data_IF_133438571513
#
_entry.id   IF_133438571513
#
_cell.length_a   1.000
_cell.length_b   1.000
_cell.length_c   1.000
_cell.angle_alpha   90.00
_cell.angle_beta   90.00
_cell.angle_gamma   90.00
#
_symmetry.space_group_name_H-M   'P 1'
#
loop_
_entity.id
_entity.type
_entity.pdbx_description
1 polymer ?
#
# COMPACT_ATOMS: atom_id res chain seq x y z
N UNK A 1 16.76 -2.91 -6.98
CA UNK A 1 16.54 -3.99 -6.79
C UNK A 1 15.76 -4.53 -5.12
N UNK A 2 14.66 -3.90 -5.38
CA UNK A 2 13.47 -4.28 -4.12
C UNK A 2 12.56 -4.60 -4.86
N UNK A 3 12.34 -4.02 -6.04
CA UNK A 3 10.92 -3.73 -6.94
C UNK A 3 10.69 -5.12 -7.96
N UNK A 4 12.06 -6.04 -7.92
CA UNK A 4 11.75 -6.60 -8.71
C UNK A 4 11.88 -8.35 -8.38
N UNK A 5 12.32 -8.82 -6.86
CA UNK A 5 12.01 -10.08 -6.68
C UNK A 5 10.99 -10.64 -5.95
N UNK A 6 10.18 -10.74 -6.40
CA UNK A 6 9.13 -11.73 -5.53
C UNK A 6 8.96 -12.90 -5.44
N UNK A 7 8.68 -13.06 -4.30
CA UNK A 7 8.93 -14.75 -3.50
C UNK A 7 7.82 -15.46 -5.05
N UNK A 8 7.59 -16.63 -4.67
CA UNK A 8 6.84 -17.73 -5.95
C UNK A 8 5.57 -17.31 -5.59
N UNK A 9 5.05 -17.21 -4.06
CA UNK A 9 3.52 -17.24 -3.66
C UNK A 9 3.41 -15.90 -3.96
N UNK A 10 3.75 -14.95 -3.90
CA UNK A 10 3.58 -13.65 -4.31
C UNK A 10 3.25 -12.72 -6.06
N UNK A 11 4.14 -14.01 -6.62
CA UNK A 11 3.93 -13.95 -8.33
C UNK A 11 2.50 -15.13 -8.36
N UNK A 12 2.35 -15.81 -7.57
CA UNK A 12 1.01 -16.74 -7.67
C UNK A 12 0.01 -15.53 -7.38
N UNK A 13 0.08 -15.35 -6.23
CA UNK A 13 -1.39 -14.08 -5.43
C UNK A 13 -1.25 -12.92 -6.93
N UNK A 14 -0.28 -12.31 -7.23
CA UNK A 14 -0.30 -11.06 -8.24
C UNK A 14 -1.18 -11.93 -9.35
N UNK A 15 -0.57 -13.15 -10.31
CA UNK A 15 -1.27 -13.42 -11.27
C UNK A 15 -2.82 -13.93 -11.25
N UNK A 16 -2.84 -13.97 -10.07
CA UNK A 16 -4.43 -14.78 -9.74
C UNK A 16 -5.23 -13.12 -9.15
N UNK A 17 -4.69 -11.99 -9.13
CA UNK A 17 -5.67 -10.94 -8.11
C UNK A 17 -5.58 -10.34 -10.17
N UNK A 18 -4.51 -10.46 -10.73
CA UNK A 18 -4.67 -9.64 -12.11
C UNK A 18 -6.05 -10.70 -13.23
N UNK A 19 -5.66 -12.19 -12.97
CA UNK A 19 -7.22 -12.31 -13.56
C UNK A 19 -8.13 -11.92 -13.08
N UNK A 20 -8.53 -11.98 -12.00
CA UNK A 20 -9.91 -11.99 -11.45
C UNK A 20 -10.20 -10.12 -11.66
N UNK A 21 -9.75 -9.21 -11.54
CA UNK A 21 -9.64 -7.95 -11.90
C UNK A 21 -9.98 -7.44 -13.44
N UNK A 22 -9.56 -8.42 -14.83
CA UNK A 22 -9.60 -8.57 -16.02
C UNK A 22 -11.19 -9.18 -16.09
N UNK A 23 -11.51 -10.12 -15.12
CA UNK A 23 -12.51 -10.71 -15.65
C UNK A 23 -13.93 -10.27 -14.61
N UNK A 24 -13.23 -8.81 -14.12
CA UNK A 24 -14.57 -8.38 -13.31
C UNK A 24 -16.18 -8.28 -13.96
N UNK A 25 -16.82 -8.07 -13.35
CA UNK A 25 -18.54 -7.80 -14.12
C UNK A 25 -18.71 -6.36 -13.55
N UNK A 26 -19.43 -5.86 -14.97
CA UNK A 26 -19.60 -4.30 -14.84
C UNK A 26 -20.13 -4.00 -14.43
N UNK A 27 -21.09 -5.20 -13.49
CA UNK A 27 -21.94 -4.60 -12.02
C UNK A 27 -21.05 -4.14 -10.79
N UNK A 28 -19.94 -4.34 -11.24
CA UNK A 28 -19.14 -3.85 -9.41
C UNK A 28 -18.29 -2.54 -9.86
N UNK A 29 -18.84 -1.71 -8.74
CA UNK A 29 -18.30 -0.45 -8.92
C UNK A 29 -16.67 -0.10 -9.21
N UNK A 30 -16.15 0.91 -9.44
CA UNK A 30 -15.51 1.36 -9.39
C UNK A 30 -14.53 2.04 -8.12
N UNK A 31 -15.40 1.97 -7.04
CA UNK A 31 -14.93 2.68 -6.18
C UNK A 31 -13.63 1.82 -5.57
N UNK A 32 -12.92 2.04 -4.81
CA UNK A 32 -11.65 0.81 -4.33
C UNK A 32 -12.22 -0.60 -3.65
N UNK A 33 -13.13 0.41 -2.38
CA UNK A 33 -13.52 -0.29 -1.45
C UNK A 33 -14.71 -1.55 -1.76
N UNK A 34 -15.28 -1.47 -2.75
CA UNK A 34 -16.33 -2.62 -3.57
C UNK A 34 -14.78 -3.78 -3.99
N UNK A 35 -14.57 -2.84 -5.28
CA UNK A 35 -13.75 -3.58 -5.60
C UNK A 35 -13.10 -4.32 -4.89
N UNK A 36 -12.17 -4.35 -3.60
CA UNK A 36 -11.34 -5.04 -2.52
C UNK A 36 -12.19 -6.42 -1.80
N UNK A 37 -13.27 -5.74 -1.62
CA UNK A 37 -14.85 -6.55 -1.20
C UNK A 37 -14.84 -7.75 -2.40
N UNK A 38 -14.92 -7.15 -3.45
CA UNK A 38 -15.45 -8.31 -4.63
C UNK A 38 -14.36 -9.46 -4.64
N UNK A 39 -12.87 -8.99 -4.87
CA UNK A 39 -11.92 -9.53 -4.83
C UNK A 39 -11.79 -10.26 -3.92
N UNK A 40 -11.98 -9.93 -2.42
CA UNK A 40 -11.67 -10.81 -1.47
C UNK A 40 -12.72 -12.39 -0.97
N UNK A 41 -13.86 -11.71 -1.32
CA UNK A 41 -14.99 -13.05 -1.67
C UNK A 41 -14.67 -13.60 -2.67
N UNK A 42 -13.95 -13.38 -4.26
CA UNK A 42 -13.32 -14.11 -5.07
C UNK A 42 -12.11 -15.06 -4.96
N UNK A 43 -11.02 -14.66 -4.05
CA UNK A 43 -9.93 -15.10 -2.90
C UNK A 43 -10.04 -16.21 -2.38
N UNK A 44 -11.38 -16.16 -1.87
CA UNK A 44 -12.10 -17.09 -0.81
C UNK A 44 -12.55 -18.15 -1.68
N UNK A 45 -13.15 -17.65 -2.43
CA UNK A 45 -13.92 -19.27 -3.61
C UNK A 45 -12.57 -20.07 -4.12
N UNK A 46 -11.51 -19.39 -4.75
CA UNK A 46 -10.31 -19.76 -4.63
C UNK A 46 -9.67 -20.67 -3.72
N UNK A 47 -9.92 -20.51 -3.01
CA UNK A 47 -9.20 -21.43 -1.60
C UNK A 47 -8.45 -20.44 -0.90
N UNK A 48 -8.10 -19.12 -1.20
CA UNK A 48 -7.00 -18.46 0.04
C UNK A 48 -7.76 -17.76 1.14
N UNK A 49 -7.07 -18.02 2.12
CA UNK A 49 -7.41 -16.93 3.09
C UNK A 49 -7.37 -15.56 3.01
N UNK A 50 -7.77 -15.17 2.35
CA UNK A 50 -8.38 -13.55 2.35
C UNK A 50 -9.19 -13.06 3.41
N UNK A 51 -8.69 -11.34 3.49
CA UNK A 51 -9.10 -11.14 4.48
C UNK A 51 -8.89 -9.38 4.34
N UNK A 52 -10.35 -8.50 4.25
CA UNK A 52 -9.55 -6.98 4.21
C UNK A 52 -10.25 -6.74 5.32
N UNK A 53 -8.79 -5.62 5.71
CA UNK A 53 -7.70 -5.26 6.56
C UNK A 53 -8.31 -3.45 5.99
N UNK A 54 -8.62 -3.03 7.71
CA UNK A 54 -8.74 -1.58 7.48
C UNK A 54 -7.70 -0.95 8.27
N UNK A 55 -6.70 -0.24 8.15
CA UNK A 55 -6.06 0.41 9.28
C UNK A 55 -6.92 1.64 10.09
N UNK A 56 -7.21 1.40 11.06
CA UNK A 56 -7.82 2.75 11.66
C UNK A 56 -6.60 3.55 12.73
N UNK A 57 -6.12 3.76 11.89
CA UNK A 57 -4.89 4.90 12.53
C UNK A 57 -5.57 5.27 13.81
N UNK A 58 -5.63 4.95 15.19
CA UNK A 58 -5.84 5.40 16.58
C UNK A 58 -4.71 6.26 16.96
N UNK A 59 -5.00 7.73 16.60
CA UNK A 59 -3.76 8.47 17.22
C UNK A 59 -3.82 8.77 18.82
N UNK A 60 -3.16 7.26 19.18
CA UNK A 60 -3.07 7.60 20.60
C UNK A 60 -2.08 8.11 20.73
N UNK A 61 -1.81 9.54 21.98
CA UNK A 61 -0.74 10.18 22.10
C UNK A 61 0.17 9.24 23.46
N UNK A 62 0.99 9.24 22.48
CA UNK A 62 2.53 8.73 23.45
C UNK A 62 3.20 7.26 23.50
N UNK A 63 4.42 7.51 23.10
CA UNK A 63 5.55 6.72 23.31
C UNK A 63 6.22 5.44 22.05
N UNK A 64 7.41 5.57 21.79
CA UNK A 64 8.04 5.70 20.43
C UNK A 64 8.12 4.48 19.70
N UNK A 65 7.88 4.65 18.42
CA UNK A 65 7.81 2.93 17.64
C UNK A 65 7.10 3.51 16.49
N UNK A 66 6.80 4.86 16.16
CA UNK A 66 5.54 5.20 14.93
C UNK A 66 6.62 5.04 13.69
N UNK A 67 5.98 3.47 13.03
CA UNK A 67 6.34 3.12 11.82
C UNK A 67 5.17 4.18 11.07
N UNK A 68 6.09 4.71 10.43
CA UNK A 68 5.57 5.93 9.36
C UNK A 68 4.34 5.57 8.50
N UNK A 69 3.26 6.52 9.00
CA UNK A 69 2.98 7.15 7.41
C UNK A 69 1.76 8.59 8.16
N UNK A 70 2.15 9.41 7.26
CA UNK A 70 1.24 10.46 6.90
C UNK A 70 0.23 11.03 8.19
N UNK A 71 -0.10 12.26 8.63
CA UNK A 71 -1.65 13.08 9.14
C UNK A 71 -1.60 14.58 9.17
N UNK A 72 -2.28 15.30 8.74
CA UNK A 72 -2.80 16.83 8.69
C UNK A 72 -3.48 16.89 10.41
N UNK A 73 -3.08 18.07 11.01
CA UNK A 73 -3.66 18.56 12.13
C UNK A 73 -4.76 19.09 11.78
N UNK A 74 -5.97 19.17 11.96
CA UNK A 74 -7.07 19.62 12.41
C UNK A 74 -8.44 19.66 10.91
N UNK A 75 -8.57 18.47 10.28
CA UNK A 75 -9.41 17.63 9.50
C UNK A 75 -9.46 16.62 9.60
N UNK A 76 -10.36 15.63 10.90
CA UNK A 76 -10.07 14.01 11.47
C UNK A 76 -10.95 13.72 9.82
N UNK A 77 -10.30 13.26 8.63
CA UNK A 77 -10.90 12.60 7.78
C UNK A 77 -9.86 11.00 7.85
N UNK A 78 -10.77 10.15 8.87
CA UNK A 78 -10.24 9.12 8.70
C UNK A 78 -10.10 8.50 7.62
N UNK A 79 -9.15 8.70 7.45
CA UNK A 79 -8.76 7.71 5.76
C UNK A 79 -8.30 6.25 5.68
N UNK A 80 -10.19 5.78 6.25
CA UNK A 80 -9.84 4.67 6.49
C UNK A 80 -8.96 3.61 5.21
N UNK A 81 -8.00 3.45 5.24
CA UNK A 81 -6.91 2.66 4.16
C UNK A 81 -7.22 1.04 4.05
N UNK A 82 -7.76 0.72 3.35
CA UNK A 82 -8.47 -0.42 3.11
C UNK A 82 -7.19 -1.53 2.17
N UNK A 83 -7.22 -2.29 3.04
CA UNK A 83 -6.31 -3.63 1.96
C UNK A 83 -6.23 -4.82 2.15
N UNK A 84 -6.15 -5.74 1.60
CA UNK A 84 -6.07 -7.18 1.43
C UNK A 84 -4.93 -7.86 2.24
N UNK A 85 -5.34 -8.63 3.70
CA UNK A 85 -4.42 -9.42 3.68
C UNK A 85 -4.75 -10.69 3.09
N UNK A 86 -3.32 -11.96 2.99
CA UNK A 86 -3.50 -12.86 2.65
C UNK A 86 -3.00 -14.06 3.11
N UNK A 87 -3.02 -14.81 3.93
CA UNK A 87 -2.62 -15.62 4.91
C UNK A 87 -2.21 -16.91 4.02
N UNK A 88 -1.22 -17.26 3.91
CA UNK A 88 -0.32 -18.20 3.01
C UNK A 88 0.56 -19.07 3.76
N UNK A 89 1.14 -20.34 3.26
CA UNK A 89 2.04 -20.91 4.01
C UNK A 89 3.46 -20.49 2.21
N UNK A 90 4.36 -20.44 2.94
CA UNK A 90 5.47 -20.46 1.96
C UNK A 90 6.23 -21.66 1.54
N UNK A 91 7.28 -21.91 0.94
CA UNK A 91 7.69 -23.42 0.39
C UNK A 91 7.79 -24.54 1.68
N UNK A 92 8.51 -23.62 2.18
CA UNK A 92 9.07 -24.53 3.95
C UNK A 92 7.46 -24.52 4.71
N UNK A 93 6.90 -24.31 4.60
CA UNK A 93 5.45 -24.68 5.53
C UNK A 93 5.47 -23.75 6.29
N UNK A 94 5.78 -22.48 6.25
CA UNK A 94 6.24 -21.50 7.31
C UNK A 94 4.88 -20.18 7.20
N UNK A 95 4.34 -19.82 8.07
CA UNK A 95 2.82 -18.84 7.57
C UNK A 95 3.53 -17.31 7.09
N UNK A 96 2.92 -17.40 6.01
CA UNK A 96 3.52 -16.04 5.37
C UNK A 96 1.99 -15.23 5.57
N UNK A 97 2.48 -13.84 5.48
CA UNK A 97 1.26 -12.80 5.31
C UNK A 97 1.77 -11.87 4.27
N UNK A 98 0.51 -12.37 3.30
CA UNK A 98 0.81 -11.34 1.61
C UNK A 98 -0.11 -10.24 1.79
N UNK A 99 0.63 -8.73 1.90
CA UNK A 99 -0.32 -7.40 1.63
C UNK A 99 -0.70 -7.54 -0.06
N UNK A 100 -1.64 -7.04 0.02
CA UNK A 100 -2.18 -7.00 -1.80
C UNK A 100 -3.10 -5.44 -1.41
N UNK A 101 -2.14 -4.76 -2.22
CA UNK A 101 -2.85 -3.37 -2.55
C UNK A 101 -3.23 -2.95 -4.07
N UNK A 102 -4.55 -3.12 -4.92
CA UNK A 102 -5.01 -2.86 -6.30
C UNK A 102 -4.46 -1.30 -6.87
N UNK A 103 -4.42 -0.52 -5.88
CA UNK A 103 -4.61 0.73 -6.29
C UNK A 103 -3.11 1.31 -5.33
N UNK A 104 -2.04 0.98 -5.32
CA UNK A 104 -0.93 1.37 -4.70
C UNK A 104 -0.32 2.24 -4.76
N UNK A 105 -0.07 2.42 -6.06
CA UNK A 105 0.76 3.67 -7.15
C UNK A 105 0.06 5.13 -6.64
N UNK A 106 -1.28 4.87 -6.63
CA UNK A 106 -2.25 6.40 -6.56
C UNK A 106 -1.82 6.80 -4.69
N UNK A 107 -1.54 6.38 -4.13
CA UNK A 107 -1.37 6.61 -2.81
C UNK A 107 -0.07 7.71 -2.67
N UNK A 108 0.78 7.34 -3.44
CA UNK A 108 2.28 7.98 -3.36
C UNK A 108 2.15 9.19 -4.70
N UNK A 109 1.35 9.78 -5.24
CA UNK A 109 0.94 11.03 -6.15
C UNK A 109 1.40 12.39 -5.40
N UNK A 110 2.23 13.16 -5.59
CA UNK A 110 3.07 14.09 -5.67
C UNK A 110 2.14 15.76 -6.48
N UNK A 111 1.66 16.56 -5.75
CA UNK A 111 1.16 17.12 -6.85
C UNK A 111 2.19 18.35 -7.37
N UNK A 112 3.38 18.43 -7.15
CA UNK A 112 4.91 18.97 -8.04
C UNK A 112 6.15 17.87 -8.06
N UNK A 113 5.56 16.76 -8.04
CA UNK A 113 7.30 15.79 -8.07
C UNK A 113 8.30 16.53 -8.82
N UNK A 114 9.55 15.94 -8.52
CA UNK A 114 11.13 16.36 -9.22
C UNK A 114 10.88 15.28 -10.46
N UNK A 115 11.73 15.63 -11.42
CA UNK A 115 11.80 14.56 -12.10
C UNK A 115 12.43 12.87 -11.56
N UNK A 116 13.04 13.09 -10.58
CA UNK A 116 13.68 12.54 -9.82
C UNK A 116 12.19 11.17 -9.00
N UNK A 117 11.65 12.20 -8.49
CA UNK A 117 10.45 11.43 -8.06
C UNK A 117 9.46 10.75 -9.18
N UNK A 118 9.37 11.67 -10.08
CA UNK A 118 8.28 10.86 -11.09
C UNK A 118 8.82 9.79 -11.39
N UNK A 119 10.32 9.79 -11.80
CA UNK A 119 10.93 8.22 -12.28
C UNK A 119 10.90 7.09 -11.27
N UNK A 120 10.37 7.55 -10.06
CA UNK A 120 10.45 6.75 -8.78
C UNK A 120 9.27 5.57 -8.73
N UNK A 121 7.99 6.92 -8.53
CA UNK A 121 6.86 6.65 -8.48
C UNK A 121 5.98 6.10 -9.74
N UNK A 122 6.93 6.29 -11.29
CA UNK A 122 6.67 5.33 -12.38
C UNK A 122 7.27 4.54 -12.34
N UNK A 123 7.90 3.85 -11.48
CA UNK A 123 8.53 2.12 -11.10
C UNK A 123 7.67 1.26 -10.34
N UNK A 124 6.76 1.99 -9.77
CA UNK A 124 5.75 1.57 -8.61
C UNK A 124 5.07 0.92 -9.20
N UNK A 125 4.75 -0.35 -8.53
CA UNK A 125 3.55 -1.24 -9.53
C UNK A 125 2.09 -0.85 -8.83
N UNK A 126 1.52 -0.96 -10.01
CA UNK A 126 -0.21 -0.62 -9.62
C UNK A 126 -0.95 -1.49 -8.73
N UNK A 127 -0.52 -2.56 -8.96
CA UNK A 127 -1.04 -3.88 -8.06
C UNK A 127 0.30 -4.45 -6.82
N UNK A 128 0.17 -3.71 -5.75
CA UNK A 128 1.13 -4.54 -4.89
C UNK A 128 1.21 -5.16 -4.22
N UNK A 129 1.63 -6.62 -4.14
CA UNK A 129 1.54 -8.03 -3.49
C UNK A 129 3.21 -8.47 -2.84
N UNK A 130 2.83 -8.14 -1.40
CA UNK A 130 4.42 -7.89 -0.89
C UNK A 130 3.88 -8.16 1.10
N UNK A 131 5.10 -8.83 0.91
CA UNK A 131 5.38 -8.85 2.57
C UNK A 131 5.33 -7.84 3.13
N UNK A 132 4.99 -7.43 4.62
CA UNK A 132 5.64 -6.22 5.85
C UNK A 132 7.17 -4.97 5.21
N UNK A 133 7.88 -6.33 5.55
CA UNK A 133 9.25 -5.95 5.31
C UNK A 133 9.53 -5.00 4.31
N UNK A 134 8.62 -5.88 2.67
CA UNK A 134 8.95 -5.51 1.71
C UNK A 134 8.43 -3.98 1.18
N UNK A 135 7.13 -3.69 1.63
CA UNK A 135 6.03 -2.43 2.00
C UNK A 135 7.09 -1.28 2.34
N UNK A 136 7.55 -1.90 3.96
CA UNK A 136 8.08 -0.84 5.03
C UNK A 136 9.46 -0.24 4.33
N UNK A 137 10.14 -1.18 3.18
CA UNK A 137 11.82 -0.69 2.52
C UNK A 137 11.00 0.05 1.45
N UNK A 138 9.91 0.18 0.65
CA UNK A 138 9.53 0.66 -0.44
C UNK A 138 9.08 2.37 0.48
N UNK A 139 8.44 2.18 1.44
CA UNK A 139 7.89 3.03 1.87
C UNK A 139 9.34 4.47 2.62
N UNK A 140 9.86 3.58 3.12
CA UNK A 140 10.85 4.02 3.35
C UNK A 140 12.09 4.97 2.30
N UNK A 141 11.79 4.35 1.33
CA UNK A 141 12.67 4.68 0.04
C UNK A 141 11.73 5.79 -1.22
N UNK A 142 10.50 5.83 -0.83
CA UNK A 142 9.31 6.83 -1.51
C UNK A 142 9.71 8.10 -0.54
N UNK A 143 9.33 7.64 0.67
CA UNK A 143 9.56 8.83 2.10
C UNK A 143 11.03 9.94 1.77
N UNK A 144 11.57 9.02 1.69
CA UNK A 144 13.36 9.65 1.28
C UNK A 144 13.18 10.30 0.15
N UNK A 145 12.88 10.02 -0.83
CA UNK A 145 12.64 10.54 -2.40
C UNK A 145 11.68 11.56 -2.12
N UNK A 146 10.43 11.59 -1.43
CA UNK A 146 9.12 12.78 -0.95
C UNK A 146 10.05 14.05 -0.89
N UNK A 147 10.54 13.67 0.22
CA UNK A 147 11.14 14.56 1.43
C UNK A 147 12.27 15.43 0.58
N UNK A 148 12.95 14.35 -0.48
CA UNK A 148 14.12 15.52 -1.57
C UNK A 148 13.35 16.17 -2.33
N UNK A 149 12.50 15.46 -2.93
CA UNK A 149 11.47 16.78 -3.60
C UNK A 149 10.79 17.63 -3.39
N UNK A 150 10.71 17.62 -2.48
CA UNK A 150 9.82 18.25 -1.59
C UNK A 150 10.87 19.73 -1.20
N UNK A 151 11.90 19.46 -0.38
CA UNK A 151 13.30 19.78 -0.23
C UNK A 151 13.15 21.04 -1.31
N UNK A 152 13.42 20.33 -2.94
CA UNK A 152 14.18 20.98 -4.08
C UNK A 152 13.40 21.91 -4.63
N UNK A 153 11.67 21.50 -4.58
CA UNK A 153 10.80 22.27 -4.57
C UNK A 153 10.50 23.81 -3.47
N UNK A 154 11.38 23.94 -2.51
CA UNK A 154 11.29 25.02 -2.08
C UNK A 154 10.25 25.12 -1.38
N UNK A 155 9.46 23.32 -0.87
CA UNK A 155 8.18 23.04 -0.56
C UNK A 155 8.37 22.99 0.49
N UNK A 156 8.16 23.66 1.87
CA UNK A 156 8.56 22.92 3.09
C UNK A 156 7.93 21.74 3.38
N UNK A 157 7.78 20.44 3.92
CA UNK A 157 7.51 19.58 4.66
C UNK A 157 6.29 20.16 5.20
N UNK A 158 4.80 20.05 5.43
CA UNK A 158 4.18 21.17 6.21
C UNK A 158 4.07 20.02 7.64
N UNK A 159 4.38 20.92 8.63
CA UNK A 159 4.50 20.84 10.21
C UNK A 159 3.62 19.51 10.30
N UNK A 160 2.72 19.32 9.38
CA UNK A 160 1.82 17.98 9.89
C UNK A 160 2.07 16.93 9.44
N UNK A 161 3.25 16.87 8.48
CA UNK A 161 4.01 15.68 7.93
C UNK A 161 5.09 15.55 8.28
N UNK A 162 5.40 15.81 9.60
CA UNK A 162 6.64 15.91 10.67
C UNK A 162 5.90 15.00 11.84
N UNK A 163 6.97 13.84 12.56
CA UNK A 163 6.90 13.36 13.62
C UNK A 163 7.05 14.59 14.63
N UNK A 164 7.23 15.41 14.78
CA UNK A 164 6.78 16.19 16.11
C UNK A 164 5.53 16.96 16.05
N UNK A 165 5.08 16.42 15.20
CA UNK A 165 3.31 17.16 15.34
C UNK A 165 2.67 16.18 15.49
N UNK A 166 2.96 14.80 15.24
CA UNK A 166 1.79 13.35 15.18
C UNK A 166 2.58 12.88 16.73
#
# INVERSE_FOLDING_TARGET
EVLRRGSDAETEVLAIVSKHLSTKPKSVSENSSSLKKWLVIRLKLDGYDASLRQNSWTTSWGCPGAELIFTVPGQIHSSDYEYIDIATHDMNGEALRLIVDIDFKSQFELARPTSAYRKLSGTLPLIFVGDEDKLNKILSLLCSAGKESLKEKGLHIPPWRTSTYM
#
